data_IF_432748960227
#
_entry.id   IF_432748960227
#
_cell.length_a   1.000
_cell.length_b   1.000
_cell.length_c   1.000
_cell.angle_alpha   90.00
_cell.angle_beta   90.00
_cell.angle_gamma   90.00
#
_symmetry.space_group_name_H-M   'P 1'
#
loop_
_entity.id
_entity.type
_entity.pdbx_description
1 polymer ?
#
# COMPACT_ATOMS: atom_id res chain seq x y z
N UNK A 1 7.09 -5.47 -12.61
CA UNK A 1 6.18 -4.50 -13.33
C UNK A 1 5.77 -3.68 -11.94
N UNK A 2 6.10 -2.47 -12.09
CA UNK A 2 6.22 -1.72 -10.79
C UNK A 2 5.42 -0.37 -10.73
N UNK A 3 4.53 -0.22 -10.34
CA UNK A 3 3.41 1.19 -9.89
C UNK A 3 3.67 1.65 -8.56
N UNK A 4 3.07 2.59 -8.67
CA UNK A 4 3.12 3.83 -7.59
C UNK A 4 1.76 4.39 -7.25
N UNK A 5 1.22 4.48 -5.99
CA UNK A 5 0.38 5.60 -5.64
C UNK A 5 0.76 6.38 -4.48
N UNK A 6 0.23 7.79 -4.45
CA UNK A 6 0.19 8.34 -3.28
C UNK A 6 -0.67 8.31 -3.03
N UNK A 7 -0.93 8.17 -1.20
CA UNK A 7 -2.44 9.04 -0.29
C UNK A 7 -2.38 9.97 0.82
N UNK A 8 -2.90 10.98 0.16
CA UNK A 8 -2.34 12.30 1.13
C UNK A 8 -3.27 12.10 2.08
N UNK A 9 -2.69 11.85 3.73
CA UNK A 9 -3.67 11.90 5.05
C UNK A 9 -2.20 12.59 6.00
N UNK A 10 -3.35 12.63 7.01
CA UNK A 10 -2.64 12.97 8.23
C UNK A 10 -2.48 12.15 9.69
N UNK A 11 -3.10 10.87 8.81
CA UNK A 11 -2.64 9.58 9.49
C UNK A 11 -2.05 8.84 8.98
N UNK A 12 -0.87 8.70 8.25
CA UNK A 12 0.07 8.30 7.46
C UNK A 12 0.58 7.27 8.55
N UNK A 13 1.87 7.02 9.77
CA UNK A 13 2.23 6.28 10.74
C UNK A 13 0.79 5.54 11.21
N UNK A 14 -0.48 5.88 11.34
CA UNK A 14 -1.44 4.78 11.76
C UNK A 14 -1.91 4.36 11.12
N UNK A 15 -2.33 4.58 9.64
CA UNK A 15 -2.55 3.67 8.59
C UNK A 15 -1.71 2.66 8.20
N UNK A 16 -0.53 2.79 8.04
CA UNK A 16 0.61 2.13 7.77
C UNK A 16 0.65 0.91 9.03
N UNK A 17 0.99 1.35 10.33
CA UNK A 17 0.62 0.52 11.45
C UNK A 17 -0.77 -0.67 11.36
N UNK A 18 -1.55 -0.25 11.29
CA UNK A 18 -2.97 -0.54 11.17
C UNK A 18 -2.74 -1.56 9.83
N UNK A 19 -2.51 -1.35 8.98
CA UNK A 19 -2.62 -2.10 7.56
C UNK A 19 -1.52 -3.56 8.03
N UNK A 20 -0.10 -2.93 8.06
CA UNK A 20 0.80 -4.03 8.54
C UNK A 20 0.42 -4.93 9.74
N UNK A 21 -0.35 -4.80 10.27
CA UNK A 21 -0.93 -5.30 10.96
C UNK A 21 -2.39 -6.70 11.05
N UNK A 22 -2.87 -5.61 10.04
CA UNK A 22 -4.07 -6.64 9.60
C UNK A 22 -3.63 -7.42 8.42
N UNK A 23 -2.69 -7.28 7.27
CA UNK A 23 -2.20 -7.89 6.63
C UNK A 23 -0.67 -9.11 7.00
N UNK A 24 0.02 -8.94 8.34
CA UNK A 24 0.41 -9.90 8.88
C UNK A 24 -0.18 -10.91 9.53
N UNK A 25 -1.76 -10.95 9.91
CA UNK A 25 -2.40 -12.18 10.17
C UNK A 25 -2.48 -13.40 8.47
N UNK A 26 -2.39 -12.61 7.50
CA UNK A 26 -2.14 -13.54 6.32
C UNK A 26 -1.36 -13.93 5.69
N UNK A 27 0.52 -12.66 5.55
CA UNK A 27 0.91 -12.51 4.71
C UNK A 27 2.13 -12.60 5.71
N UNK A 28 3.06 -12.64 4.68
CA UNK A 28 4.75 -12.01 5.70
C UNK A 28 4.57 -10.68 5.48
N UNK A 29 4.87 -9.65 6.68
CA UNK A 29 5.10 -8.22 6.57
C UNK A 29 6.23 -7.94 7.14
N UNK A 30 7.11 -7.54 6.57
CA UNK A 30 8.45 -6.78 7.39
C UNK A 30 8.19 -5.29 7.45
N UNK A 31 7.85 -5.00 8.73
CA UNK A 31 7.67 -3.45 9.51
C UNK A 31 8.77 -2.78 9.89
N UNK A 32 9.10 -1.80 9.76
CA UNK A 32 10.16 -1.02 9.74
C UNK A 32 9.46 0.36 10.64
N UNK A 33 10.12 1.82 10.91
CA UNK A 33 9.57 2.58 11.89
C UNK A 33 8.64 3.41 10.59
N UNK A 34 9.12 4.00 8.98
CA UNK A 34 8.86 4.57 8.44
C UNK A 34 7.84 3.95 7.09
N UNK A 35 8.25 2.29 7.16
CA UNK A 35 7.78 1.61 6.00
C UNK A 35 7.23 -0.04 6.30
N UNK A 36 6.65 -0.16 5.54
CA UNK A 36 6.74 -2.01 5.40
C UNK A 36 7.06 -2.40 4.52
N UNK A 37 7.26 -3.74 4.11
CA UNK A 37 7.07 -4.90 3.20
C UNK A 37 6.32 -5.71 3.65
N UNK A 38 5.55 -5.99 2.01
CA UNK A 38 4.51 -6.70 1.74
C UNK A 38 4.57 -7.71 1.07
N UNK A 39 4.56 -9.42 1.28
CA UNK A 39 4.89 -10.26 0.63
C UNK A 39 3.64 -11.13 0.17
N UNK A 40 3.02 -10.67 -0.93
CA UNK A 40 2.01 -11.84 -1.22
C UNK A 40 2.25 -12.67 -2.21
N UNK A 41 1.25 -13.71 -2.69
CA UNK A 41 1.61 -14.55 -3.42
C UNK A 41 1.98 -14.49 -5.10
N UNK A 42 1.16 -12.94 -5.32
CA UNK A 42 1.12 -12.42 -6.62
C UNK A 42 2.46 -11.36 -6.77
N UNK A 43 3.06 -10.87 -5.57
CA UNK A 43 3.13 -10.14 -5.85
C UNK A 43 4.15 -9.35 -4.87
N UNK A 44 5.15 -8.26 -4.42
CA UNK A 44 5.39 -7.89 -3.47
C UNK A 44 4.55 -6.12 -3.30
N UNK A 45 4.51 -5.46 -2.25
CA UNK A 45 4.21 -4.63 -2.00
C UNK A 45 4.94 -3.45 -0.71
N UNK A 46 5.49 -2.33 -1.07
CA UNK A 46 5.79 -1.64 -0.09
C UNK A 46 4.88 -0.36 0.59
N UNK A 47 4.46 -0.12 1.61
CA UNK A 47 4.24 1.35 2.05
C UNK A 47 4.31 1.79 2.68
N UNK A 48 5.31 2.77 2.43
CA UNK A 48 6.29 4.07 3.03
C UNK A 48 5.58 5.20 3.60
N UNK A 49 5.88 5.83 4.82
CA UNK A 49 5.18 6.97 5.66
C UNK A 49 6.13 7.81 4.22
N UNK A 50 5.15 9.49 4.03
CA UNK A 50 5.91 10.21 2.95
C UNK A 50 5.29 11.68 4.21
N UNK A 51 6.18 12.73 3.85
CA UNK A 51 5.12 14.25 4.65
C UNK A 51 3.68 14.53 4.65
N UNK A 52 3.33 13.79 3.24
CA UNK A 52 1.89 14.18 3.22
C UNK A 52 1.42 12.97 3.23
N UNK A 53 1.24 11.69 3.35
CA UNK A 53 0.87 10.85 3.97
C UNK A 53 1.42 9.51 3.62
N UNK A 54 0.85 8.48 2.81
CA UNK A 54 1.60 7.33 2.95
C UNK A 54 1.66 7.15 1.15
N UNK A 55 2.94 6.59 0.61
CA UNK A 55 2.88 6.12 -0.38
C UNK A 55 3.40 4.81 -0.72
N UNK A 56 2.70 4.27 -1.43
CA UNK A 56 2.20 2.40 -2.08
C UNK A 56 3.06 1.84 -3.03
N UNK A 57 4.08 1.74 -3.14
CA UNK A 57 4.77 0.69 -4.34
C UNK A 57 3.97 -1.17 -4.33
N UNK A 58 3.55 -1.24 -5.89
CA UNK A 58 3.23 -2.78 -6.01
C UNK A 58 3.86 -3.00 -7.08
N UNK A 59 4.50 -4.25 -6.96
CA UNK A 59 5.31 -4.61 -8.20
C UNK A 59 5.19 -6.37 -8.23
N UNK A 60 4.59 -6.38 -9.42
CA UNK A 60 4.51 -8.25 -9.55
C UNK A 60 5.10 -8.25 -11.03
N UNK A 61 5.04 -9.61 -11.10
CA UNK A 61 5.68 -10.19 -12.56
C UNK A 61 4.55 -9.82 -13.85
N UNK A 62 3.70 -10.06 -13.97
CA UNK A 62 2.43 -9.46 -15.35
C UNK A 62 1.56 -8.56 -14.62
N UNK A 63 1.09 -8.22 -15.73
CA UNK A 63 -0.10 -7.24 -14.99
C UNK A 63 -1.87 -7.56 -14.59
N UNK A 64 -1.60 -8.98 -15.02
CA UNK A 64 -2.93 -9.24 -14.08
C UNK A 64 -2.50 -9.31 -12.51
N UNK A 65 -1.48 -10.12 -12.28
CA UNK A 65 -0.72 -9.69 -11.18
C UNK A 65 -0.68 -8.39 -10.16
N UNK A 66 -0.73 -7.61 -10.83
CA UNK A 66 -0.55 -6.49 -10.51
C UNK A 66 -1.43 -5.49 -10.28
N UNK A 67 -2.57 -5.87 -11.02
CA UNK A 67 -4.03 -5.22 -11.07
C UNK A 67 -4.49 -5.75 -9.39
N UNK A 68 -4.56 -7.13 -9.65
CA UNK A 68 -5.01 -7.66 -8.31
C UNK A 68 -4.56 -7.11 -7.14
N UNK A 69 -2.70 -7.11 -7.11
CA UNK A 69 -2.29 -6.69 -6.11
C UNK A 69 -2.14 -5.23 -5.52
N UNK A 70 -2.81 -4.15 -6.73
CA UNK A 70 -3.24 -2.59 -6.36
C UNK A 70 -4.93 -2.97 -6.14
N UNK A 71 -5.72 -3.48 -6.06
CA UNK A 71 -6.96 -3.86 -5.93
C UNK A 71 -7.27 -4.00 -4.42
N UNK A 72 -5.85 -4.99 -4.04
CA UNK A 72 -5.79 -5.79 -2.41
C UNK A 72 -5.56 -4.73 -1.74
N UNK A 73 -4.22 -3.74 -1.99
CA UNK A 73 -3.85 -2.17 -1.20
C UNK A 73 -4.68 -1.59 -1.65
N UNK A 74 -5.14 -1.39 -2.53
CA UNK A 74 -6.04 0.38 -2.52
C UNK A 74 -7.54 -0.50 -1.73
N UNK A 75 -8.10 -1.33 -1.37
CA UNK A 75 -9.23 -1.69 -1.07
C UNK A 75 -9.63 -1.78 0.51
N UNK A 76 -8.35 -2.28 0.84
CA UNK A 76 -8.04 -2.33 2.14
C UNK A 76 -7.60 -0.46 3.23
N UNK A 77 -6.65 0.15 1.95
CA UNK A 77 -6.56 1.27 2.76
C UNK A 77 -7.35 2.34 2.88
N UNK A 78 -8.61 2.12 1.71
CA UNK A 78 -9.67 2.39 1.58
C UNK A 78 -10.68 2.38 2.93
N UNK A 79 -10.28 1.19 3.11
CA UNK A 79 -11.35 0.49 4.34
C UNK A 79 -10.89 1.17 5.66
N UNK A 80 -9.69 1.38 5.97
CA UNK A 80 -9.28 1.84 7.33
C UNK A 80 -9.12 3.28 7.25
N UNK A 81 -9.12 3.68 5.87
CA UNK A 81 -9.24 5.32 5.99
C UNK A 81 -10.48 5.83 5.70
N UNK A 82 -11.70 5.39 5.86
CA UNK A 82 -13.02 5.49 5.40
C UNK A 82 -13.58 6.84 6.10
N UNK A 83 -12.96 7.18 7.36
CA UNK A 83 -13.52 8.31 7.76
C UNK A 83 -12.92 9.58 7.51
N UNK A 84 -12.10 9.76 6.41
CA UNK A 84 -11.45 10.71 5.62
C UNK A 84 -12.16 10.52 4.38
N UNK A 85 -13.30 9.90 4.00
CA UNK A 85 -13.87 9.84 2.36
C UNK A 85 -12.89 10.06 1.51
N UNK A 86 -11.99 8.39 1.13
CA UNK A 86 -11.02 9.05 0.31
C UNK A 86 -11.41 7.94 -0.85
N UNK A 87 -10.41 9.27 -2.07
CA UNK A 87 -10.82 9.13 -3.06
C UNK A 87 -9.83 7.55 -3.87
N UNK A 88 -9.96 6.82 -4.90
CA UNK A 88 -9.25 5.80 -5.14
C UNK A 88 -8.05 6.61 -5.68
N UNK A 89 -7.33 5.60 -5.25
CA UNK A 89 -5.37 5.76 -5.42
C UNK A 89 -5.10 5.60 -7.30
N UNK A 90 -4.36 7.39 -7.56
CA UNK A 90 -3.93 6.83 -9.09
C UNK A 90 -2.92 6.41 -8.91
N UNK A 91 -2.55 5.70 -9.21
CA UNK A 91 -1.71 4.43 -9.82
C UNK A 91 -0.91 4.86 -11.07
N UNK A 92 0.39 5.21 -11.07
CA UNK A 92 1.53 5.33 -12.39
C UNK A 92 2.74 4.54 -12.18
N UNK A 93 3.38 4.93 -13.10
CA UNK A 93 5.11 4.16 -13.16
C UNK A 93 5.45 5.04 -12.10
N UNK A 94 6.86 4.28 -11.55
CA UNK A 94 7.45 5.07 -10.37
C UNK A 94 8.19 6.10 -10.84
N UNK A 95 8.23 7.08 -10.02
CA UNK A 95 9.03 8.39 -10.66
C UNK A 95 10.32 8.21 -11.28
N UNK A 96 11.02 8.08 -12.21
CA UNK A 96 12.33 7.61 -12.36
C UNK A 96 13.57 9.02 -11.96
#
# INVERSE_FOLDING_TARGET
>A
MKQTADFPTARGPQLLATLSKHFGHKIDVEMQDDHAQLHFEMGDATIETTPEGLRLTADAAGEDDLQQLRDVLESHLLRFAFREDPQPLNWSAPAS
#
